data_IF_328522842959
#
_entry.id   IF_328522842959
#
_cell.length_a   1.000
_cell.length_b   1.000
_cell.length_c   1.000
_cell.angle_alpha   90.00
_cell.angle_beta   90.00
_cell.angle_gamma   90.00
#
_symmetry.space_group_name_H-M   'P 1'
#
loop_
_entity.id
_entity.type
_entity.pdbx_description
1 polymer ?
#
# COMPACT_ATOMS: atom_id res chain seq x y z
N UNK A 1 0.41 4.70 18.86
CA UNK A 1 -0.31 5.52 17.43
C UNK A 1 -0.43 4.38 16.03
N UNK A 2 -1.46 5.43 15.45
CA UNK A 2 -1.78 4.69 14.20
C UNK A 2 -1.92 5.87 13.30
N UNK A 3 -0.91 5.75 12.51
CA UNK A 3 -1.16 7.09 11.50
C UNK A 3 -1.60 6.55 9.99
N UNK A 4 -1.72 7.61 9.61
CA UNK A 4 -2.68 7.94 7.94
C UNK A 4 -1.85 8.41 7.33
N UNK A 5 -1.39 7.78 5.39
CA UNK A 5 -0.46 8.96 5.16
C UNK A 5 -1.27 9.42 3.68
N UNK A 6 -1.29 10.58 3.94
CA UNK A 6 -1.94 10.83 2.03
C UNK A 6 -1.51 11.78 1.23
N UNK A 7 -0.78 11.17 0.28
CA UNK A 7 -0.19 12.20 -1.00
C UNK A 7 -1.14 12.94 -1.45
N UNK A 8 -1.04 14.07 -2.06
CA UNK A 8 -1.76 15.00 -2.85
C UNK A 8 -1.20 16.21 -3.15
N UNK A 9 -1.82 16.56 -4.61
CA UNK A 9 -1.79 17.60 -5.28
C UNK A 9 -3.08 18.66 -5.41
N UNK A 10 -3.84 17.92 -4.71
CA UNK A 10 -5.22 18.37 -5.25
C UNK A 10 -6.08 19.19 -4.29
N UNK A 11 -5.91 20.48 -3.58
CA UNK A 11 -6.33 20.63 -3.11
C UNK A 11 -7.89 20.57 -2.54
N UNK A 12 -8.77 20.57 -3.20
CA UNK A 12 -10.28 20.47 -3.16
C UNK A 12 -10.49 19.03 -2.90
N UNK A 13 -9.62 18.01 -3.30
CA UNK A 13 -9.92 16.78 -3.19
C UNK A 13 -9.67 16.42 -2.13
N UNK A 14 -8.35 16.90 -1.27
CA UNK A 14 -7.96 16.73 0.16
C UNK A 14 -9.03 16.94 0.64
N UNK A 15 -9.83 18.14 0.80
CA UNK A 15 -10.88 18.41 1.32
C UNK A 15 -11.93 17.48 1.77
N UNK A 16 -12.87 17.61 0.70
CA UNK A 16 -13.53 16.08 0.69
C UNK A 16 -12.92 14.92 1.07
N UNK A 17 -11.57 14.81 1.01
CA UNK A 17 -11.12 13.26 1.60
C UNK A 17 -11.27 13.00 3.05
N UNK A 18 -10.80 14.48 3.83
CA UNK A 18 -10.73 15.00 4.63
C UNK A 18 -12.33 14.85 5.72
N UNK A 19 -13.22 15.27 5.14
CA UNK A 19 -14.48 15.41 5.50
C UNK A 19 -15.16 14.04 5.50
N UNK A 20 -14.90 13.39 4.27
CA UNK A 20 -15.40 11.76 4.33
C UNK A 20 -14.99 11.22 5.56
N UNK A 21 -13.73 11.47 5.89
CA UNK A 21 -12.72 10.25 6.70
C UNK A 21 -13.01 10.57 8.13
N UNK A 22 -13.30 11.75 8.42
CA UNK A 22 -13.19 12.31 10.01
C UNK A 22 -13.84 11.56 10.76
N UNK A 23 -15.09 10.76 10.77
CA UNK A 23 -15.38 10.09 11.92
C UNK A 23 -14.75 9.11 12.40
N UNK A 24 -14.15 8.12 11.13
CA UNK A 24 -13.46 7.59 11.48
C UNK A 24 -11.69 7.62 11.99
N UNK A 25 -11.50 9.03 11.43
CA UNK A 25 -10.50 9.52 12.24
C UNK A 25 -9.97 9.69 13.26
N UNK A 26 -11.52 10.50 13.97
CA UNK A 26 -11.79 10.67 15.37
C UNK A 26 -11.73 9.66 16.13
N UNK A 27 -12.74 8.37 15.32
CA UNK A 27 -13.11 7.15 16.23
C UNK A 27 -11.38 6.31 16.73
N UNK A 28 -10.89 6.57 15.95
CA UNK A 28 -9.35 5.55 15.78
C UNK A 28 -8.41 6.21 16.50
N UNK A 29 -8.03 7.78 16.78
CA UNK A 29 -7.64 8.77 17.12
C UNK A 29 -6.43 8.72 16.10
N UNK A 30 -6.15 9.01 15.11
CA UNK A 30 -5.35 8.69 13.67
C UNK A 30 -4.63 10.01 14.38
N UNK A 31 -3.22 9.80 13.78
CA UNK A 31 -2.66 10.87 13.25
C UNK A 31 -1.94 10.62 11.78
N UNK A 32 -2.62 12.13 11.46
CA UNK A 32 -2.75 12.19 10.10
C UNK A 32 -0.99 12.82 9.52
N UNK A 33 -1.29 12.43 8.02
CA UNK A 33 0.47 12.82 7.66
C UNK A 33 0.11 13.10 5.96
N UNK A 34 0.10 14.36 5.78
CA UNK A 34 -0.80 14.89 4.17
C UNK A 34 0.98 15.25 3.84
N UNK A 35 1.27 14.63 2.59
CA UNK A 35 2.15 14.36 1.90
C UNK A 35 1.70 15.44 0.44
N UNK A 36 2.36 16.25 0.45
CA UNK A 36 1.90 17.58 -0.60
C UNK A 36 3.29 16.96 -1.93
N UNK A 37 2.52 16.24 -3.04
CA UNK A 37 3.47 16.18 -4.36
C UNK A 37 3.60 17.39 -5.63
N UNK A 38 4.46 18.12 -5.48
CA UNK A 38 3.88 19.43 -6.29
C UNK A 38 4.41 20.92 -5.76
N UNK A 39 4.02 21.76 -6.56
CA UNK A 39 4.03 23.10 -6.32
C UNK A 39 2.72 23.72 -5.52
N UNK A 40 1.93 23.18 -5.61
CA UNK A 40 0.21 23.56 -5.08
C UNK A 40 0.27 24.12 -3.84
N UNK A 41 -0.21 24.92 -3.31
CA UNK A 41 -0.41 25.88 -2.45
C UNK A 41 -0.66 25.54 -0.81
N UNK A 42 0.17 25.22 -0.09
CA UNK A 42 -0.13 24.44 1.32
C UNK A 42 -2.06 24.90 1.46
N UNK A 43 -2.65 23.73 2.22
CA UNK A 43 -3.45 24.06 3.07
C UNK A 43 -3.39 24.38 3.91
N UNK A 44 -3.73 24.81 4.86
CA UNK A 44 -4.11 25.49 6.15
C UNK A 44 -4.74 24.36 6.72
N UNK A 45 -4.05 23.22 7.79
CA UNK A 45 -4.62 22.37 8.32
C UNK A 45 -3.85 22.13 9.40
N UNK A 46 -4.39 21.84 10.72
CA UNK A 46 -3.55 21.59 12.13
C UNK A 46 -2.82 20.24 12.14
N UNK A 47 -2.87 19.44 10.58
CA UNK A 47 -2.21 17.95 10.49
C UNK A 47 -0.72 18.31 9.82
N UNK A 48 -0.19 17.32 10.15
CA UNK A 48 1.55 17.09 9.60
C UNK A 48 1.14 17.36 8.08
N UNK A 49 1.72 18.39 7.51
CA UNK A 49 1.77 18.19 6.27
C UNK A 49 3.43 18.80 5.54
N UNK A 50 3.60 17.81 5.35
CA UNK A 50 4.85 17.19 4.76
C UNK A 50 5.48 17.69 3.10
N UNK A 51 6.82 17.94 2.39
CA UNK A 51 6.70 18.58 1.01
C UNK A 51 8.19 17.53 0.59
N UNK A 52 8.52 17.29 -0.10
CA UNK A 52 9.56 16.60 -0.90
C UNK A 52 10.65 17.92 0.00
N UNK A 53 10.89 18.95 -0.14
CA UNK A 53 11.60 19.93 0.75
C UNK A 53 12.14 19.61 1.61
N UNK A 54 11.00 18.79 2.36
CA UNK A 54 11.34 18.92 3.82
C UNK A 54 12.57 17.66 4.27
N UNK A 55 12.64 17.24 3.20
CA UNK A 55 13.65 16.33 3.18
C UNK A 55 15.32 16.95 3.00
N UNK A 56 15.69 16.81 3.87
CA UNK A 56 17.18 17.14 3.79
C UNK A 56 18.41 16.25 3.93
N UNK A 57 19.95 16.75 2.59
CA UNK A 57 21.02 15.60 2.78
C UNK A 57 20.99 14.90 1.57
N UNK A 58 21.71 13.51 1.80
CA UNK A 58 22.29 12.47 0.75
C UNK A 58 20.92 12.01 0.38
N UNK A 59 20.11 12.13 1.32
CA UNK A 59 18.30 11.29 1.32
C UNK A 59 17.79 11.90 -0.19
N UNK A 60 17.35 12.60 0.13
CA UNK A 60 16.68 13.63 -1.38
C UNK A 60 16.17 12.49 -2.81
N UNK A 61 17.84 11.84 -3.11
CA UNK A 61 17.50 10.92 -4.12
C UNK A 61 16.51 9.82 -3.73
N UNK A 62 16.31 9.58 -3.06
CA UNK A 62 14.91 8.60 -2.10
C UNK A 62 13.66 8.92 -2.28
N UNK A 63 13.50 10.10 -2.76
CA UNK A 63 11.66 10.65 -2.42
C UNK A 63 11.98 12.40 -3.50
N UNK A 64 10.93 11.57 -4.02
CA UNK A 64 10.95 12.46 -5.69
C UNK A 64 9.65 13.28 -5.58
N UNK A 65 9.19 14.32 -5.94
CA UNK A 65 8.15 15.40 -6.82
C UNK A 65 7.58 14.06 -7.61
N UNK A 66 5.92 14.43 -8.04
CA UNK A 66 5.22 14.12 -9.00
C UNK A 66 5.80 12.94 -9.35
N UNK A 67 5.54 11.73 -8.20
CA UNK A 67 6.51 9.97 -8.04
C UNK A 67 5.37 9.30 -7.22
N UNK A 68 4.90 8.72 -7.53
CA UNK A 68 4.30 7.69 -6.51
C UNK A 68 4.91 7.66 -5.17
N UNK A 69 5.93 7.27 -5.43
CA UNK A 69 7.14 6.83 -4.64
C UNK A 69 6.93 8.34 -3.18
N UNK A 70 6.16 9.41 -3.28
CA UNK A 70 6.30 10.46 -2.67
C UNK A 70 5.42 10.08 -0.97
N UNK A 71 5.03 8.97 -1.37
CA UNK A 71 4.91 8.71 -0.13
C UNK A 71 5.53 8.28 0.90
N UNK A 72 6.64 7.64 0.41
CA UNK A 72 7.74 7.09 1.54
C UNK A 72 7.73 8.32 2.26
N UNK A 73 8.22 10.18 2.12
CA UNK A 73 7.89 10.88 3.28
C UNK A 73 6.85 10.73 4.39
N UNK A 74 6.15 10.63 4.28
CA UNK A 74 5.15 10.29 5.00
C UNK A 74 5.19 9.13 6.20
N UNK A 75 5.41 7.88 5.19
CA UNK A 75 5.87 6.70 6.05
C UNK A 75 7.02 6.54 7.04
N UNK A 76 7.88 7.61 6.43
CA UNK A 76 9.39 7.60 7.68
C UNK A 76 9.04 8.52 8.52
N UNK A 77 8.53 9.79 8.11
CA UNK A 77 7.56 10.43 9.29
C UNK A 77 7.32 9.46 10.68
N UNK A 78 6.13 9.08 9.85
CA UNK A 78 5.41 8.43 11.08
C UNK A 78 5.51 7.60 11.85
N UNK A 79 7.43 6.42 10.96
CA UNK A 79 8.10 5.44 11.89
C UNK A 79 8.71 6.60 12.83
N UNK A 80 9.65 7.66 12.32
CA UNK A 80 9.88 8.18 13.16
C UNK A 80 9.67 8.93 14.71
N UNK A 81 8.09 9.30 14.26
CA UNK A 81 7.38 9.94 15.46
C UNK A 81 6.78 8.37 16.38
N UNK A 82 6.87 7.21 15.90
CA UNK A 82 6.84 6.36 16.46
C UNK A 82 5.38 5.80 16.34
N UNK A 83 4.90 5.52 15.43
CA UNK A 83 3.53 5.21 14.64
C UNK A 83 3.82 3.22 14.85
N UNK A 84 3.34 2.64 15.23
CA UNK A 84 2.91 1.45 15.32
C UNK A 84 2.14 0.64 14.13
N UNK A 85 1.53 1.20 13.52
CA UNK A 85 0.36 0.77 12.41
C UNK A 85 0.42 2.06 11.62
N UNK A 86 0.53 2.11 10.26
CA UNK A 86 0.68 3.09 9.16
C UNK A 86 -0.11 2.80 8.03
N UNK A 87 -1.23 3.39 7.86
CA UNK A 87 -2.42 3.28 7.02
C UNK A 87 -1.85 4.49 5.41
N UNK A 88 -1.70 3.75 4.46
CA UNK A 88 -1.78 4.32 3.32
C UNK A 88 -3.39 4.47 2.49
N UNK A 89 -3.61 5.82 2.15
CA UNK A 89 -4.84 5.91 1.11
C UNK A 89 -4.62 7.39 0.31
N UNK A 90 -5.07 7.07 -1.02
CA UNK A 90 -5.29 8.22 -2.21
C UNK A 90 -6.45 9.21 -1.61
N UNK A 91 -6.33 10.46 -1.68
CA UNK A 91 -6.92 11.68 -1.50
C UNK A 91 -8.49 11.13 -2.50
N UNK A 92 -8.82 10.42 -3.37
CA UNK A 92 -9.77 10.38 -4.32
C UNK A 92 -10.31 8.89 -3.74
N UNK A 93 -10.20 8.29 -2.51
CA UNK A 93 -11.09 7.31 -1.57
C UNK A 93 -11.70 7.91 -0.52
N UNK A 94 -12.85 7.10 -0.48
CA UNK A 94 -14.14 7.41 1.01
C UNK A 94 -13.83 6.20 1.84
N UNK A 95 -14.24 6.07 2.82
CA UNK A 95 -14.84 5.05 3.56
C UNK A 95 -15.62 4.43 2.94
N UNK A 96 -15.68 2.79 3.22
CA UNK A 96 -16.48 1.76 2.94
C UNK A 96 -16.53 1.03 3.57
N UNK A 97 -17.70 1.13 4.94
CA UNK A 97 -18.36 0.57 6.22
C UNK A 97 -16.92 1.13 7.40
N UNK A 98 -16.44 -0.09 7.80
CA UNK A 98 -15.20 0.62 9.05
C UNK A 98 -14.19 0.45 8.85
N UNK A 99 -13.50 1.12 7.76
CA UNK A 99 -12.26 0.21 6.50
C UNK A 99 -10.70 0.52 7.59
N UNK A 100 -11.11 1.57 8.42
CA UNK A 100 -9.76 1.66 9.43
C UNK A 100 -9.60 0.77 10.71
N UNK A 101 -11.15 0.36 11.00
CA UNK A 101 -11.08 -0.43 12.02
C UNK A 101 -10.80 -2.18 11.33
N UNK A 102 -11.47 -2.60 10.16
CA UNK A 102 -11.59 -3.60 9.43
C UNK A 102 -9.55 -3.88 9.22
N UNK A 103 -8.74 -3.07 8.64
CA UNK A 103 -7.18 -2.62 8.89
C UNK A 103 -6.85 -3.03 10.11
N UNK A 104 -7.09 -2.51 11.11
CA UNK A 104 -6.44 -2.63 12.45
C UNK A 104 -7.11 -4.33 13.24
N UNK A 105 -8.06 -4.62 12.56
CA UNK A 105 -8.38 -6.23 13.04
C UNK A 105 -7.91 -6.82 12.82
N UNK A 106 -7.67 -6.76 11.20
CA UNK A 106 -6.92 -7.83 10.08
C UNK A 106 -4.98 -7.99 10.83
N UNK A 107 -4.89 -7.20 10.92
CA UNK A 107 -3.10 -6.80 11.70
C UNK A 107 -3.65 -7.20 13.12
N UNK A 108 -4.41 -7.56 14.14
CA UNK A 108 -4.15 -7.89 15.12
C UNK A 108 -4.61 -9.17 14.97
N UNK A 109 -4.59 -10.21 13.88
CA UNK A 109 -4.81 -11.51 13.61
C UNK A 109 -3.28 -12.63 13.35
N UNK A 110 -3.39 -13.80 13.23
CA UNK A 110 -2.78 -14.65 13.18
C UNK A 110 -3.16 -15.92 11.85
N UNK A 111 -2.27 -15.86 11.28
CA UNK A 111 -2.97 -16.20 9.76
C UNK A 111 -2.18 -17.89 9.48
N UNK A 112 -2.54 -18.94 8.91
CA UNK A 112 -2.09 -20.13 8.78
C UNK A 112 -1.27 -19.52 7.29
N UNK A 113 0.07 -19.44 6.75
CA UNK A 113 0.62 -18.91 5.59
C UNK A 113 1.27 -20.16 4.90
N UNK A 114 1.27 -21.71 5.46
CA UNK A 114 1.79 -22.51 4.68
C UNK A 114 0.72 -23.23 3.76
N UNK A 115 -0.40 -23.02 4.36
CA UNK A 115 -1.75 -23.91 3.23
C UNK A 115 -3.16 -22.74 3.31
N UNK A 116 -3.52 -23.52 2.21
CA UNK A 116 -4.83 -22.26 2.47
C UNK A 116 -6.40 -23.62 2.66
N UNK A 117 -7.07 -22.80 3.49
CA UNK A 117 -8.64 -23.35 3.85
C UNK A 117 -9.54 -23.01 3.42
N UNK A 118 -10.74 -24.20 2.83
CA UNK A 118 -12.05 -23.77 2.14
C UNK A 118 -12.79 -23.20 3.57
N UNK A 119 -12.51 -23.52 4.73
CA UNK A 119 -13.03 -23.24 5.58
C UNK A 119 -12.25 -22.22 6.38
N UNK A 120 -12.93 -20.91 7.11
CA UNK A 120 -12.48 -20.13 8.22
C UNK A 120 -12.28 -21.24 9.26
N UNK A 121 -10.86 -20.80 10.11
CA UNK A 121 -10.80 -21.18 11.32
C UNK A 121 -10.16 -22.79 11.91
N UNK A 122 -10.45 -23.47 10.59
CA UNK A 122 -10.26 -24.82 10.68
C UNK A 122 -9.45 -25.71 9.85
N UNK A 123 -8.46 -26.65 10.37
CA UNK A 123 -7.46 -27.09 9.76
C UNK A 123 -8.12 -28.53 8.55
N UNK A 124 -8.00 -28.10 7.69
CA UNK A 124 -8.54 -29.63 6.86
C UNK A 124 -7.92 -30.89 7.68
N UNK A 125 -9.29 -32.14 7.19
CA UNK A 125 -8.71 -33.58 7.37
C UNK A 125 -7.59 -33.71 6.80
N UNK A 126 -6.49 -34.63 7.74
CA UNK A 126 -4.80 -34.96 7.13
C UNK A 126 -4.34 -34.05 6.93
N UNK A 127 -4.62 -32.37 7.47
CA UNK A 127 -3.64 -31.82 7.58
C UNK A 127 -2.53 -31.71 8.95
N UNK A 128 -1.26 -32.17 8.97
CA UNK A 128 -0.29 -32.93 9.85
C UNK A 128 0.09 -31.26 10.79
N UNK A 129 -0.39 -31.94 11.88
CA UNK A 129 -0.57 -31.57 13.71
C UNK A 129 1.16 -30.23 13.60
N UNK A 130 1.90 -31.24 13.18
CA UNK A 130 2.83 -30.36 13.40
C UNK A 130 3.41 -29.50 12.31
N UNK A 131 2.56 -29.03 11.25
CA UNK A 131 2.50 -27.99 10.27
C UNK A 131 1.56 -26.96 9.70
N UNK A 132 0.93 -27.06 11.42
CA UNK A 132 -0.52 -26.27 11.72
C UNK A 132 0.29 -25.22 12.54
N UNK A 133 1.38 -23.89 11.72
CA UNK A 133 1.54 -23.18 12.28
C UNK A 133 0.66 -21.72 12.08
N UNK A 134 0.61 -21.04 12.38
CA UNK A 134 0.22 -19.89 12.30
C UNK A 134 1.50 -18.54 12.08
N UNK A 135 1.13 -17.43 11.09
CA UNK A 135 2.42 -16.17 11.65
C UNK A 135 1.70 -15.12 12.04
N UNK A 136 1.97 -14.19 12.45
CA UNK A 136 1.67 -12.85 13.04
C UNK A 136 1.78 -11.66 11.38
N UNK A 137 0.42 -11.48 11.55
CA UNK A 137 -0.27 -10.54 10.13
C UNK A 137 0.42 -8.93 10.35
N UNK A 138 0.87 -8.40 9.48
CA UNK A 138 1.69 -7.39 9.53
C UNK A 138 1.79 -6.56 8.14
N UNK A 139 0.94 -7.02 7.41
CA UNK A 139 0.24 -6.53 6.28
C UNK A 139 -1.07 -6.38 5.96
N UNK A 140 -2.10 -5.41 5.79
CA UNK A 140 -3.24 -5.97 5.27
C UNK A 140 -3.54 -5.09 3.94
N UNK A 141 -3.80 -5.78 2.69
CA UNK A 141 -3.88 -5.12 1.82
C UNK A 141 -5.81 -5.16 1.57
N UNK A 142 -6.35 -3.67 1.06
CA UNK A 142 -7.37 -3.87 1.06
C UNK A 142 -8.15 -3.54 -0.21
N UNK A 143 -9.02 -3.84 -0.72
CA UNK A 143 -9.76 -3.54 -1.47
C UNK A 143 -10.86 -2.69 -2.21
N UNK A 144 -11.39 -2.53 -2.89
CA UNK A 144 -12.08 -1.70 -3.36
C UNK A 144 -13.70 -1.78 -3.77
N UNK A 145 -14.72 -0.97 -3.40
CA UNK A 145 -15.85 -0.71 -4.32
C UNK A 145 -15.91 0.63 -5.04
N UNK A 146 -17.02 -0.15 -6.12
CA UNK A 146 -16.70 1.18 -7.49
C UNK A 146 -15.84 0.49 -8.53
N UNK A 147 -14.94 1.54 -8.33
CA UNK A 147 -13.98 1.32 -9.76
C UNK A 147 -13.32 0.55 -9.45
N UNK A 148 -12.75 -0.73 -10.06
CA UNK A 148 -11.81 -1.68 -9.07
C UNK A 148 -10.23 -1.64 -9.87
N UNK A 149 -9.58 -1.52 -9.18
CA UNK A 149 -7.78 -1.05 -9.67
C UNK A 149 -7.81 -2.41 -10.13
N UNK A 150 -7.79 -2.74 -12.02
CA UNK A 150 -7.36 -3.62 -12.99
C UNK A 150 -6.43 -2.85 -13.32
N UNK A 151 -5.68 -3.83 -14.29
CA UNK A 151 -4.84 -3.08 -15.25
C UNK A 151 -5.41 -2.71 -16.44
N UNK A 152 -5.14 -2.03 -17.48
CA UNK A 152 -5.91 -1.14 -18.35
C UNK A 152 -6.57 -2.59 -19.80
N UNK A 153 -5.92 -3.55 -19.53
CA UNK A 153 -6.48 -4.87 -20.87
C UNK A 153 -7.35 -5.50 -20.07
N UNK A 154 -7.23 -5.70 -18.87
CA UNK A 154 -8.10 -6.16 -17.86
C UNK A 154 -9.82 -5.57 -18.03
N UNK A 155 -9.53 -3.79 -17.47
CA UNK A 155 -10.90 -3.17 -17.73
C UNK A 155 -11.69 -3.11 -19.25
N UNK A 156 -10.12 -3.08 -20.55
CA UNK A 156 -11.16 -3.24 -21.55
C UNK A 156 -11.77 -4.03 -22.09
N UNK A 157 -11.54 -5.77 -22.01
CA UNK A 157 -11.89 -6.69 -22.17
C UNK A 157 -13.40 -6.85 -20.72
N UNK A 158 -13.18 -6.71 -19.84
CA UNK A 158 -14.35 -7.09 -18.78
C UNK A 158 -15.37 -5.85 -18.05
N UNK A 159 -14.62 -4.69 -18.49
CA UNK A 159 -15.55 -3.55 -18.02
C UNK A 159 -15.13 -3.59 -16.69
N UNK A 160 -15.53 -3.18 -15.68
CA UNK A 160 -15.99 -2.91 -14.09
C UNK A 160 -16.75 -3.99 -13.51
N UNK A 161 -16.53 -5.10 -13.55
CA UNK A 161 -17.10 -6.57 -12.89
C UNK A 161 -17.29 -6.78 -11.82
N UNK A 162 -18.37 -6.45 -11.45
CA UNK A 162 -18.95 -6.76 -9.73
C UNK A 162 -18.45 -7.76 -9.63
N UNK A 163 -17.00 -8.14 -8.03
CA UNK A 163 -16.45 -8.71 -7.68
C UNK A 163 -16.93 -9.31 -6.39
N UNK A 164 -17.05 -10.96 -5.81
CA UNK A 164 -17.11 -11.28 -4.81
C UNK A 164 -15.55 -11.26 -4.02
N UNK A 165 -15.50 -10.55 -3.05
CA UNK A 165 -14.13 -9.97 -2.76
C UNK A 165 -13.75 -11.31 -1.26
N UNK A 166 -13.16 -11.53 -1.49
CA UNK A 166 -12.68 -12.87 -0.42
C UNK A 166 -11.59 -12.61 0.79
N UNK A 167 -11.78 -12.49 2.09
CA UNK A 167 -11.27 -12.44 2.73
C UNK A 167 -9.82 -13.36 3.21
N UNK A 168 -8.51 -13.54 3.09
CA UNK A 168 -7.83 -14.12 3.15
C UNK A 168 -6.39 -13.81 3.10
N UNK A 169 -5.24 -14.86 3.71
CA UNK A 169 -4.08 -14.89 3.91
C UNK A 169 -3.72 -15.23 2.39
N UNK A 170 -2.03 -14.53 2.16
CA UNK A 170 -1.51 -14.62 0.93
C UNK A 170 -0.66 -15.55 1.12
N UNK A 171 -0.58 -16.65 0.83
CA UNK A 171 0.39 -17.68 0.76
C UNK A 171 1.91 -17.66 0.56
N UNK A 172 2.69 -18.18 1.53
CA UNK A 172 3.96 -18.42 1.23
C UNK A 172 4.49 -18.28 0.04
N UNK A 173 5.53 -17.39 -0.23
CA UNK A 173 5.85 -17.86 -2.21
C UNK A 173 4.66 -16.87 -3.24
N UNK A 174 3.66 -17.05 -2.99
CA UNK A 174 3.12 -15.84 -4.01
C UNK A 174 2.91 -14.85 -4.15
N UNK A 175 3.46 -14.17 -4.91
CA UNK A 175 3.56 -13.02 -5.47
C UNK A 175 2.29 -11.75 -5.21
N UNK A 176 2.26 -10.83 -4.39
CA UNK A 176 1.35 -10.38 -4.13
C UNK A 176 1.56 -8.53 -4.94
N UNK A 177 1.28 -8.33 -5.88
CA UNK A 177 1.08 -6.78 -6.39
C UNK A 177 0.12 -5.92 -5.16
N UNK A 178 0.69 -4.74 -4.48
CA UNK A 178 0.17 -4.48 -3.54
C UNK A 178 -0.75 -3.01 -4.58
N UNK A 179 -1.90 -2.54 -4.37
CA UNK A 179 -2.32 -1.08 -4.41
C UNK A 179 -2.14 -0.66 -3.08
N UNK A 180 -1.91 0.67 -3.29
CA UNK A 180 -1.15 1.49 -2.26
C UNK A 180 -2.15 2.47 -1.60
N UNK A 181 -3.05 2.99 -2.65
CA UNK A 181 -4.66 3.47 -2.31
C UNK A 181 -5.60 2.73 -0.88
N UNK A 182 -5.09 1.77 -0.44
CA UNK A 182 -6.05 1.33 0.32
C UNK A 182 -4.79 -0.08 1.27
N UNK A 183 -3.75 0.11 1.90
CA UNK A 183 -2.79 -0.62 2.53
C UNK A 183 -2.55 -0.21 3.82
N UNK A 184 -2.17 -0.94 5.17
CA UNK A 184 -1.95 -0.89 6.59
C UNK A 184 -1.23 -1.89 7.06
N UNK A 185 -0.32 -1.27 7.92
CA UNK A 185 1.23 -2.19 7.44
C UNK A 185 1.70 -1.87 9.21
N UNK A 186 2.27 -3.10 9.84
CA UNK A 186 2.77 -2.54 11.09
C UNK A 186 3.80 -1.92 11.18
N UNK A 187 4.42 -1.30 11.25
CA UNK A 187 6.06 -0.16 11.38
C UNK A 187 6.65 -1.26 11.45
N UNK A 188 7.07 -2.34 11.67
CA UNK A 188 8.51 -2.84 11.54
C UNK A 188 8.21 -3.52 10.14
N UNK A 189 7.54 -3.52 9.35
CA UNK A 189 7.66 -3.54 7.71
C UNK A 189 8.25 -2.67 6.92
N UNK A 190 8.43 -1.53 7.76
CA UNK A 190 8.48 -0.31 7.09
C UNK A 190 10.10 -0.40 6.30
N UNK A 191 11.16 -0.96 6.86
CA UNK A 191 12.17 -0.89 6.89
C UNK A 191 12.52 -1.76 5.24
N UNK A 192 11.06 -2.79 4.97
CA UNK A 192 12.01 -3.86 3.77
C UNK A 192 10.30 -3.14 2.95
N UNK A 193 9.61 -2.04 2.93
CA UNK A 193 8.81 -1.75 1.96
C UNK A 193 9.06 -0.41 1.81
N UNK A 194 9.14 -0.08 0.38
CA UNK A 194 9.79 1.36 -0.12
C UNK A 194 9.57 1.50 -1.13
N UNK A 195 8.38 2.13 -1.62
CA UNK A 195 8.07 2.72 -3.08
C UNK A 195 9.31 3.33 -3.74
N UNK A 196 9.91 2.37 -4.62
CA UNK A 196 11.06 2.90 -5.51
C UNK A 196 10.46 3.60 -6.32
N UNK A 197 10.74 4.75 -6.45
CA UNK A 197 10.59 6.27 -7.80
C UNK A 197 10.73 5.36 -9.32
N UNK A 198 9.42 5.42 -9.78
CA UNK A 198 9.75 5.36 -11.24
C UNK A 198 9.28 6.48 -12.12
N UNK A 199 9.44 6.62 -12.80
CA UNK A 199 10.27 7.79 -13.94
C UNK A 199 9.07 7.17 -15.42
N UNK A 200 8.61 8.15 -16.27
CA UNK A 200 8.04 8.09 -17.36
C UNK A 200 7.01 7.32 -17.05
N UNK A 201 6.29 6.30 -18.02
CA UNK A 201 5.67 5.17 -18.35
C UNK A 201 5.47 4.09 -17.09
N UNK A 202 6.90 3.79 -16.51
CA UNK A 202 7.12 2.58 -15.18
C UNK A 202 6.40 2.79 -14.08
N UNK A 203 5.90 4.95 -13.57
CA UNK A 203 5.33 5.53 -12.83
C UNK A 203 4.13 4.53 -12.35
N UNK A 204 3.61 3.85 -13.12
CA UNK A 204 2.00 3.11 -12.36
C UNK A 204 2.63 1.66 -12.44
N UNK A 205 3.52 1.24 -11.93
CA UNK A 205 4.35 0.19 -11.69
C UNK A 205 5.01 -0.13 -10.29
N UNK A 206 4.66 1.13 -9.51
CA UNK A 206 5.80 1.66 -8.87
C UNK A 206 4.87 0.76 -6.96
N UNK A 207 4.20 1.15 -6.90
CA UNK A 207 3.22 -0.16 -5.82
C UNK A 207 2.93 -1.59 -6.08
N UNK A 208 3.17 -2.18 -7.43
CA UNK A 208 2.72 -3.24 -7.80
C UNK A 208 4.06 -4.11 -7.74
N UNK A 209 5.58 -3.30 -7.67
CA UNK A 209 6.84 -4.60 -7.60
C UNK A 209 7.31 -3.88 -6.22
N UNK A 210 7.12 -2.75 -5.51
CA UNK A 210 7.47 -2.84 -4.38
C UNK A 210 6.44 -3.81 -2.93
N UNK A 211 5.44 -3.84 -3.72
CA UNK A 211 4.27 -5.51 -3.40
C UNK A 211 4.64 -6.56 -3.42
N UNK A 212 5.47 -6.99 -4.18
CA UNK A 212 6.22 -8.00 -4.67
C UNK A 212 7.81 -8.54 -3.91
N UNK A 213 8.79 -7.13 -3.82
CA UNK A 213 9.70 -7.03 -2.70
C UNK A 213 9.10 -7.44 -0.85
N UNK A 214 7.88 -6.37 -0.80
CA UNK A 214 7.75 -6.50 0.65
C UNK A 214 7.65 -8.02 0.90
N UNK A 215 6.38 -8.59 0.13
CA UNK A 215 5.94 -9.64 0.26
C UNK A 215 6.75 -11.09 0.42
N UNK A 216 7.95 -10.78 -0.19
CA UNK A 216 8.90 -11.74 -0.08
C UNK A 216 9.87 -11.49 1.39
N UNK A 217 9.72 -9.75 1.46
CA UNK A 217 10.42 -9.60 2.60
C UNK A 217 9.66 -9.79 4.20
N UNK A 218 7.73 -10.39 3.73
CA UNK A 218 7.56 -10.72 5.14
C UNK A 218 7.33 -12.00 4.95
N UNK A 219 7.26 -12.82 4.38
CA UNK A 219 7.73 -14.48 3.76
C UNK A 219 8.67 -15.09 4.40
N UNK A 220 9.93 -14.72 4.11
CA UNK A 220 11.37 -14.33 5.01
C UNK A 220 11.70 -14.36 6.09
N UNK A 221 10.66 -13.18 6.90
CA UNK A 221 10.73 -13.01 8.14
C UNK A 221 9.63 -13.74 8.77
N UNK A 222 8.99 -14.42 8.17
CA UNK A 222 7.91 -15.81 8.83
C UNK A 222 6.85 -14.43 9.54
N UNK A 223 6.47 -13.80 8.80
CA UNK A 223 5.27 -13.20 9.18
C UNK A 223 4.51 -13.34 8.01
N UNK A 224 2.89 -13.04 8.41
CA UNK A 224 1.59 -12.89 7.06
C UNK A 224 1.47 -11.73 6.32
N UNK A 225 0.61 -11.44 5.18
CA UNK A 225 0.20 -11.13 4.50
C UNK A 225 -1.11 -11.08 4.11
N UNK A 226 -2.75 -10.60 4.74
CA UNK A 226 -3.45 -10.81 4.79
C UNK A 226 -4.14 -9.41 3.21
N UNK A 227 -5.15 -9.84 2.42
CA UNK A 227 -6.24 -9.23 1.54
C UNK A 227 -7.89 -9.41 1.72
N UNK A 228 -8.14 -8.41 1.31
CA UNK A 228 -9.79 -8.53 1.34
C UNK A 228 -10.50 -8.33 2.63
N UNK A 229 -9.83 -7.69 3.85
CA UNK A 229 -10.53 -7.34 5.12
C UNK A 229 -10.94 -5.71 5.13
N UNK A 230 -10.48 -5.23 4.53
CA UNK A 230 -11.00 -3.81 4.17
C UNK A 230 -10.88 -3.44 3.14
N UNK A 231 -11.88 -2.36 2.93
CA UNK A 231 -12.26 -1.68 1.79
C UNK A 231 -12.58 -0.18 1.85
N UNK A 232 -11.82 0.21 0.85
CA UNK A 232 -12.95 1.71 0.34
C UNK A 232 -13.56 2.06 -0.49
N UNK A 233 -14.36 3.19 -0.86
CA UNK A 233 -15.16 3.21 -2.15
C UNK A 233 -14.13 4.26 -2.83
N UNK A 234 -14.09 3.68 -4.61
CA UNK A 234 -12.80 4.54 -5.50
C UNK A 234 -14.16 4.73 -6.28
N UNK A 235 -14.31 6.03 -7.11
CA UNK A 235 -15.26 7.31 -7.14
C UNK A 235 -14.19 7.63 -9.04
N UNK A 236 -13.19 7.56 -9.01
CA UNK A 236 -12.50 8.60 -9.86
C UNK A 236 -12.27 7.15 -11.17
N UNK A 237 -12.65 6.72 -12.48
CA UNK A 237 -12.52 6.10 -13.76
C UNK A 237 -11.38 6.95 -14.68
N UNK A 238 -10.43 6.22 -14.69
CA UNK A 238 -9.24 7.03 -15.75
C UNK A 238 -9.47 5.94 -16.86
N UNK A 239 -9.45 6.47 -17.92
CA UNK A 239 -9.62 5.64 -19.68
C UNK A 239 -8.82 5.22 -19.63
N UNK A 240 -8.94 3.51 -19.62
CA UNK A 240 -8.52 2.67 -19.84
C UNK A 240 -7.59 2.34 -21.22
N UNK A 241 -8.02 3.08 -22.20
CA UNK A 241 -7.20 3.68 -23.55
C UNK A 241 -5.83 4.05 -23.02
N UNK A 242 -6.06 5.10 -22.63
CA UNK A 242 -4.77 6.27 -22.13
C UNK A 242 -3.74 5.20 -21.31
N UNK A 243 -4.43 4.70 -20.40
CA UNK A 243 -3.89 3.52 -19.12
C UNK A 243 -3.32 2.39 -19.82
N UNK A 244 -3.64 2.02 -21.02
CA UNK A 244 -2.82 0.70 -21.41
C UNK A 244 -1.42 0.94 -22.98
N UNK A 245 -1.91 2.76 -22.91
CA UNK A 245 -0.43 2.93 -23.44
C UNK A 245 0.71 3.36 -22.32
N UNK A 246 0.00 3.78 -21.59
CA UNK A 246 0.81 4.06 -20.32
C UNK A 246 1.69 2.89 -19.51
N UNK A 247 1.04 1.77 -19.65
CA UNK A 247 1.27 0.43 -18.87
C UNK A 247 1.74 -0.48 -19.74
N UNK A 248 1.79 -0.14 -20.86
CA UNK A 248 2.52 -1.44 -22.18
C UNK A 248 3.89 -1.57 -21.48
N UNK A 249 4.64 -1.29 -21.28
CA UNK A 249 6.07 -1.40 -20.94
C UNK A 249 6.22 -1.79 -19.42
N UNK A 250 5.56 -1.53 -18.92
CA UNK A 250 5.85 -2.21 -17.34
C UNK A 250 5.12 -3.64 -17.07
N UNK A 251 3.95 -3.76 -18.18
CA UNK A 251 3.83 -4.84 -18.43
C UNK A 251 4.45 -6.25 -19.09
N UNK A 252 5.81 -5.50 -19.96
CA UNK A 252 6.53 -6.42 -20.77
C UNK A 252 6.73 -6.70 -19.82
N UNK A 253 7.76 -5.79 -18.38
CA UNK A 253 8.71 -5.82 -18.19
C UNK A 253 8.32 -7.04 -17.05
N UNK A 254 6.78 -6.98 -16.54
CA UNK A 254 6.42 -7.60 -15.60
C UNK A 254 6.28 -9.08 -16.00
N UNK A 255 6.35 -9.58 -17.20
CA UNK A 255 6.08 -11.00 -18.45
C UNK A 255 7.94 -11.00 -18.06
N UNK A 256 8.48 -10.44 -18.40
CA UNK A 256 10.11 -10.79 -18.35
C UNK A 256 11.06 -11.01 -16.95
N UNK A 257 10.50 -10.02 -16.11
CA UNK A 257 11.18 -10.40 -14.68
C UNK A 257 12.43 -9.65 -15.04
N UNK A 258 12.47 -8.07 -15.07
CA UNK A 258 13.61 -7.48 -15.29
C UNK A 258 14.59 -7.41 -14.45
N UNK A 259 15.64 -7.98 -14.19
CA UNK A 259 16.60 -8.50 -13.09
C UNK A 259 17.07 -7.36 -13.05
N UNK A 260 17.45 -6.36 -13.34
CA UNK A 260 18.10 -5.30 -13.68
C UNK A 260 17.87 -3.99 -12.62
N UNK A 261 16.36 -3.87 -12.85
CA UNK A 261 15.37 -3.24 -12.46
C UNK A 261 15.36 -3.92 -10.62
N UNK A 262 15.15 -4.82 -10.31
CA UNK A 262 15.08 -5.62 -8.91
C UNK A 262 16.47 -5.36 -8.19
N UNK A 263 17.09 -5.66 -8.99
CA UNK A 263 18.80 -5.26 -8.26
C UNK A 263 19.24 -4.17 -8.27
N UNK A 264 18.70 -2.84 -8.46
CA UNK A 264 18.65 -1.44 -7.98
C UNK A 264 17.90 -1.29 -7.32
N UNK A 265 16.48 -1.72 -7.41
CA UNK A 265 16.02 -2.22 -5.82
C UNK A 265 16.59 -1.91 -4.49
N UNK A 266 17.03 -3.54 -4.79
CA UNK A 266 17.90 -4.01 -3.62
C UNK A 266 19.06 -2.68 -3.06
N UNK A 267 19.73 -2.11 -4.03
CA UNK A 267 20.78 -1.56 -3.21
C UNK A 267 19.89 0.36 -2.42
N UNK A 268 19.05 0.72 -3.44
CA UNK A 268 17.42 1.53 -3.10
C UNK A 268 17.16 1.03 -1.36
N UNK A 269 16.91 -0.12 -1.29
CA UNK A 269 16.20 -0.66 0.26
C UNK A 269 17.80 -0.07 1.14
N UNK A 270 18.64 -1.08 1.13
CA UNK A 270 19.52 -0.72 1.79
C UNK A 270 19.41 1.31 2.39
N UNK A 271 19.58 2.29 1.13
CA UNK A 271 19.64 3.42 1.82
C UNK A 271 18.47 3.89 2.13
N UNK A 272 17.27 3.29 1.89
CA UNK A 272 16.22 3.49 2.82
C UNK A 272 16.46 3.44 4.36
N UNK A 273 16.93 1.97 4.50
CA UNK A 273 16.98 1.34 5.60
C UNK A 273 18.13 2.09 6.95
N UNK A 274 18.93 2.86 6.06
CA UNK A 274 20.03 3.84 6.50
C UNK A 274 19.31 5.25 7.08
N UNK A 275 18.35 5.65 6.01
CA UNK A 275 17.53 6.70 6.25
C UNK A 275 16.18 6.54 7.50
N UNK A 276 16.13 5.28 7.37
CA UNK A 276 15.05 5.43 8.77
C UNK A 276 16.19 5.32 10.18
N UNK A 277 16.79 5.06 10.07
CA UNK A 277 17.86 4.91 11.36
C UNK A 277 18.38 6.38 11.75
N UNK A 278 18.73 7.12 10.64
CA UNK A 278 18.96 8.69 11.03
C UNK A 278 17.78 9.39 11.26
#
# INVERSE_FOLDING_TARGET
MIAVVVPTVRPEQLKLFLEAWQQQFERYKIELYIVHDGETPRLEHNDKFYSVKDIMGDYERLIYNKNDGVRNLGFAKAYKDGAEVIISLDDDTRPFGDTIGDHIRALNTRQPVSYMNSVDDVYMRGFPYWARTEAETVFSHGLWHGVYDFDASTQLLLGTPQTNHRKMPVPKGVLMPVCVMNVAFKAKVLPYYYQAPMFDDLNRFADIWSGWEVKKAIDDNGWAMVTGYSKVRHERASDPFVNLIKEARGLKMNENRDDEYFTQYQNKIRVWQEFLRA
#
